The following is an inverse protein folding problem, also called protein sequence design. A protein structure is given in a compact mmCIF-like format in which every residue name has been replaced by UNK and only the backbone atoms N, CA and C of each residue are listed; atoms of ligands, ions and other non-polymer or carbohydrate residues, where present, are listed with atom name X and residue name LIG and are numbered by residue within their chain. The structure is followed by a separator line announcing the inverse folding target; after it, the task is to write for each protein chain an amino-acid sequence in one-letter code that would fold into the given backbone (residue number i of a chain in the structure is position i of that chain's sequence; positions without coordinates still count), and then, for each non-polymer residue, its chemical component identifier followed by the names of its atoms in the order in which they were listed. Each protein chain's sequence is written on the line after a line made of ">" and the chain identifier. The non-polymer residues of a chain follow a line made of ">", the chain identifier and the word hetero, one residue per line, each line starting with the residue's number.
data_IF_433114832633
#
_entry.id   IF_433114832633
#
_cell.length_a   1.000
_cell.length_b   1.000
_cell.length_c   1.000
_cell.angle_alpha   90.00
_cell.angle_beta   90.00
_cell.angle_gamma   90.00
#
_symmetry.space_group_name_H-M   'P 1'
#
loop_
_entity.id
_entity.type
_entity.pdbx_description
1 polymer ?
#
# COMPACT_ATOMS: atom_id res chain seq x y z
N UNK A 1 18.54 0.87 4.18
CA UNK A 1 18.11 -0.18 3.96
C UNK A 1 18.74 -1.63 3.70
N UNK A 2 18.64 -1.67 2.80
CA UNK A 2 19.66 -3.07 2.76
C UNK A 2 21.32 -3.72 3.02
N UNK A 3 22.04 -2.35 3.31
CA UNK A 3 22.97 -2.48 3.99
C UNK A 3 23.19 -2.38 5.22
N UNK A 4 21.86 -1.54 5.96
CA UNK A 4 21.58 -1.61 7.62
C UNK A 4 21.08 -2.66 7.99
N UNK A 5 20.31 -3.67 6.98
CA UNK A 5 19.55 -5.00 7.75
C UNK A 5 20.87 -6.18 7.52
N UNK A 6 21.81 -5.60 6.54
CA UNK A 6 23.05 -6.53 6.76
C UNK A 6 23.74 -6.57 7.84
N UNK A 7 24.28 -5.27 8.15
CA UNK A 7 25.39 -4.62 9.15
C UNK A 7 24.36 -5.45 10.62
N UNK A 8 23.10 -5.08 10.43
CA UNK A 8 22.19 -5.82 11.68
C UNK A 8 22.33 -7.22 12.02
N UNK A 9 22.06 -8.30 11.09
CA UNK A 9 22.31 -9.45 11.01
C UNK A 9 24.16 -9.97 11.24
N UNK A 10 24.65 -9.24 10.66
CA UNK A 10 25.99 -9.34 10.99
C UNK A 10 26.54 -9.67 12.50
N UNK A 11 26.25 -8.34 12.80
CA UNK A 11 25.97 -7.90 14.51
C UNK A 11 25.57 -8.56 15.17
N UNK A 12 24.05 -9.66 14.75
CA UNK A 12 23.43 -10.55 15.38
C UNK A 12 24.00 -11.80 15.26
N UNK A 13 25.03 -11.94 14.05
CA UNK A 13 25.66 -13.39 13.99
C UNK A 13 27.40 -13.31 15.24
N UNK A 14 27.30 -12.44 14.99
CA UNK A 14 28.97 -12.54 15.87
C UNK A 14 28.31 -12.23 17.74
N UNK A 15 27.17 -11.67 17.50
CA UNK A 15 26.98 -12.03 19.16
C UNK A 15 26.15 -13.38 19.18
N UNK A 16 25.83 -13.85 18.33
CA UNK A 16 25.65 -15.41 18.57
C UNK A 16 27.08 -16.32 19.07
N UNK A 17 28.05 -16.15 18.18
CA UNK A 17 29.19 -16.51 17.81
C UNK A 17 30.32 -16.44 19.12
N UNK A 18 30.06 -15.03 19.89
CA UNK A 18 30.39 -14.78 21.14
C UNK A 18 30.04 -15.84 22.40
N UNK A 19 28.86 -16.48 21.81
CA UNK A 19 28.10 -17.28 23.11
C UNK A 19 28.40 -18.36 22.77
N UNK A 20 29.38 -19.39 21.60
CA UNK A 20 29.91 -20.54 21.05
C UNK A 20 31.41 -20.43 21.39
N UNK A 21 31.79 -20.13 22.90
CA UNK A 21 33.24 -20.42 22.97
C UNK A 21 33.86 -21.86 22.33
N UNK A 22 33.64 -22.75 22.24
CA UNK A 22 33.65 -24.02 21.49
C UNK A 22 33.77 -23.80 19.96
N UNK A 23 33.90 -22.74 19.31
CA UNK A 23 33.89 -22.59 17.97
C UNK A 23 35.65 -22.42 17.19
N UNK A 24 35.78 -22.62 16.42
CA UNK A 24 36.94 -21.93 16.06
C UNK A 24 36.56 -21.58 14.77
N UNK A 25 37.91 -20.11 14.39
CA UNK A 25 37.74 -19.15 13.73
C UNK A 25 36.78 -19.18 12.38
N UNK A 26 37.09 -20.31 11.50
CA UNK A 26 36.43 -20.67 10.62
C UNK A 26 35.09 -21.22 10.63
N UNK A 27 34.96 -22.24 11.81
CA UNK A 27 33.56 -22.22 11.80
C UNK A 27 32.64 -20.89 12.32
N UNK A 28 33.04 -20.01 12.85
CA UNK A 28 32.58 -18.62 13.20
C UNK A 28 32.10 -17.93 12.05
N UNK A 29 32.83 -18.05 11.32
CA UNK A 29 33.06 -17.34 10.08
C UNK A 29 31.79 -18.10 8.78
N UNK A 30 31.80 -19.35 9.15
CA UNK A 30 31.07 -19.82 7.88
C UNK A 30 29.51 -19.64 8.79
N UNK A 31 29.49 -19.43 9.83
CA UNK A 31 28.32 -19.73 10.60
C UNK A 31 27.67 -18.41 10.68
N UNK A 32 28.39 -17.06 10.50
CA UNK A 32 28.12 -15.79 10.19
C UNK A 32 27.50 -15.79 8.77
N UNK A 33 28.05 -16.28 8.32
CA UNK A 33 28.03 -15.74 6.65
C UNK A 33 26.41 -16.84 6.38
N UNK A 34 26.26 -17.80 6.98
CA UNK A 34 24.64 -18.45 6.78
C UNK A 34 23.99 -18.09 7.68
N UNK A 35 24.43 -17.50 8.43
CA UNK A 35 23.06 -16.72 9.89
C UNK A 35 22.61 -15.78 8.60
N UNK A 36 23.48 -14.78 8.17
CA UNK A 36 23.37 -13.24 7.80
C UNK A 36 22.74 -13.70 6.08
N UNK A 37 23.19 -14.65 5.53
CA UNK A 37 22.65 -15.10 4.29
C UNK A 37 20.85 -15.25 4.55
N UNK A 38 20.38 -16.08 5.70
CA UNK A 38 19.47 -16.88 6.00
C UNK A 38 18.40 -15.53 6.67
N UNK A 39 19.12 -14.45 7.69
CA UNK A 39 18.13 -13.35 8.35
C UNK A 39 17.76 -12.37 6.71
N UNK A 40 19.25 -12.22 6.30
CA UNK A 40 18.15 -11.70 4.74
C UNK A 40 17.06 -12.12 3.77
N UNK A 41 17.57 -13.82 4.08
CA UNK A 41 16.17 -13.96 3.04
C UNK A 41 14.94 -14.11 3.61
N UNK A 42 14.82 -14.25 5.38
CA UNK A 42 14.03 -13.80 5.89
C UNK A 42 13.19 -12.51 6.06
N UNK A 43 13.97 -11.47 6.37
CA UNK A 43 13.62 -10.16 5.82
C UNK A 43 12.48 -9.75 4.54
N UNK A 44 13.60 -10.22 3.23
CA UNK A 44 13.16 -9.95 2.53
C UNK A 44 12.20 -10.61 2.13
N UNK A 45 11.46 -11.73 2.86
CA UNK A 45 10.29 -12.90 2.57
C UNK A 45 9.02 -11.45 3.17
N UNK A 46 9.46 -11.11 4.36
CA UNK A 46 8.46 -10.36 4.82
C UNK A 46 7.79 -9.03 4.62
N UNK A 47 9.25 -8.76 3.85
CA UNK A 47 8.59 -7.06 3.31
C UNK A 47 8.11 -7.41 1.85
N UNK A 48 8.16 -8.63 1.15
CA UNK A 48 7.69 -8.89 -0.02
C UNK A 48 6.07 -9.44 0.53
N UNK A 49 6.31 -10.15 1.29
CA UNK A 49 4.40 -10.55 1.64
C UNK A 49 3.47 -9.02 2.27
N UNK A 50 4.05 -7.72 2.73
CA UNK A 50 3.89 -6.86 3.65
C UNK A 50 3.71 -6.30 2.20
N UNK A 51 4.75 -5.87 0.82
CA UNK A 51 4.21 -4.81 -0.02
C UNK A 51 3.22 -5.89 -0.92
N UNK A 52 2.65 -6.92 -1.06
CA UNK A 52 1.72 -7.56 -1.83
C UNK A 52 0.68 -7.09 -1.01
N UNK A 53 0.45 -7.49 0.14
CA UNK A 53 -0.38 -6.87 0.86
C UNK A 53 -0.66 -5.49 0.76
N UNK A 54 -0.22 -4.65 1.08
CA UNK A 54 -0.34 -3.13 0.56
C UNK A 54 -0.70 -3.08 -0.58
N UNK A 55 -0.29 -3.23 -1.72
CA UNK A 55 -0.52 -3.79 -2.80
C UNK A 55 -2.04 -4.24 -3.20
N UNK A 56 -2.88 -4.83 -3.10
CA UNK A 56 -3.96 -5.64 -2.62
C UNK A 56 -4.67 -4.88 -1.89
N UNK A 57 -4.76 -4.17 -0.79
CA UNK A 57 -5.32 -3.28 -0.16
C UNK A 57 -5.67 -1.97 -1.27
N UNK A 58 -4.47 -1.37 -1.67
CA UNK A 58 -4.66 -0.28 -2.42
C UNK A 58 -5.50 -0.62 -3.47
N UNK A 59 -5.27 -1.59 -3.88
CA UNK A 59 -6.33 -2.04 -5.23
C UNK A 59 -8.18 -1.99 -4.84
N UNK A 60 -8.16 -2.71 -3.82
CA UNK A 60 -9.62 -3.30 -3.07
C UNK A 60 -10.04 -1.24 -2.67
N UNK A 61 -9.26 -0.03 -2.31
CA UNK A 61 -9.56 0.81 -1.59
C UNK A 61 -9.59 1.55 -3.38
N UNK A 62 -9.26 1.51 -4.34
CA UNK A 62 -9.12 2.22 -5.27
C UNK A 62 -10.32 2.27 -6.25
N UNK A 63 -10.79 0.65 -6.48
CA UNK A 63 -12.14 0.19 -6.67
C UNK A 63 -13.26 0.65 -5.87
N UNK A 64 -13.08 0.46 -4.93
CA UNK A 64 -14.41 1.01 -3.68
C UNK A 64 -14.89 2.63 -3.95
N UNK A 65 -13.32 3.39 -4.09
CA UNK A 65 -13.60 5.07 -4.42
C UNK A 65 -13.79 5.23 -6.06
N UNK A 66 -13.35 4.44 -6.55
CA UNK A 66 -13.65 4.26 -7.86
C UNK A 66 -15.37 4.58 -8.27
N UNK A 67 -15.91 3.56 -7.79
CA UNK A 67 -17.23 2.99 -7.57
C UNK A 67 -18.15 4.25 -6.69
N UNK A 68 -18.13 5.07 -6.06
CA UNK A 68 -18.36 6.14 -5.00
C UNK A 68 -18.20 7.03 -6.13
N UNK A 69 -17.27 7.28 -6.60
CA UNK A 69 -16.79 8.68 -7.11
C UNK A 69 -18.21 8.89 -8.57
N UNK A 70 -17.98 7.42 -9.21
CA UNK A 70 -18.83 6.83 -10.47
C UNK A 70 -20.52 7.67 -9.71
N UNK A 71 -20.95 6.96 -8.91
CA UNK A 71 -22.37 6.83 -7.99
C UNK A 71 -22.45 8.70 -7.93
N UNK A 72 -21.53 9.38 -7.38
CA UNK A 72 -21.13 11.09 -7.08
C UNK A 72 -21.29 11.43 -8.45
N UNK A 73 -20.78 11.20 -9.15
CA UNK A 73 -20.85 11.62 -10.37
C UNK A 73 -22.31 11.70 -10.90
N UNK A 74 -22.74 10.70 -11.71
CA UNK A 74 -24.39 10.60 -12.02
C UNK A 74 -25.41 10.85 -10.89
N UNK A 75 -24.89 10.92 -9.91
CA UNK A 75 -26.24 11.55 -8.94
C UNK A 75 -26.12 13.58 -9.23
N UNK A 76 -24.68 13.65 -9.19
CA UNK A 76 -24.58 15.68 -9.66
C UNK A 76 -25.13 15.86 -11.25
N UNK A 77 -24.68 15.26 -11.77
CA UNK A 77 -25.19 15.56 -13.33
C UNK A 77 -27.10 15.06 -13.41
N UNK A 78 -27.68 14.22 -12.70
CA UNK A 78 -28.62 13.60 -12.68
C UNK A 78 -29.49 15.01 -11.91
N UNK A 79 -28.63 15.52 -10.63
CA UNK A 79 -29.95 16.53 -10.19
C UNK A 79 -29.48 17.93 -11.11
N UNK A 80 -28.14 18.39 -11.65
CA UNK A 80 -28.25 19.41 -12.34
C UNK A 80 -28.57 19.40 -13.75
N UNK A 81 -29.33 18.25 -14.12
CA UNK A 81 -30.34 18.16 -15.36
C UNK A 81 -31.34 18.50 -14.92
N UNK A 82 -32.02 17.84 -13.81
CA UNK A 82 -33.19 18.06 -13.40
C UNK A 82 -33.64 19.30 -13.07
N UNK A 83 -32.59 20.10 -12.11
CA UNK A 83 -32.46 21.85 -12.29
C UNK A 83 -32.91 22.53 -13.11
N UNK A 84 -32.14 22.63 -14.16
CA UNK A 84 -31.60 22.91 -15.30
C UNK A 84 -33.09 22.89 -16.27
N UNK A 85 -34.04 21.53 -15.94
CA UNK A 85 -34.96 21.49 -16.93
C UNK A 85 -36.15 22.03 -16.17
N UNK A 86 -36.17 22.38 -15.12
CA UNK A 86 -37.12 23.16 -13.55
C UNK A 86 -36.82 24.53 -14.19
N UNK A 87 -35.38 24.54 -14.22
CA UNK A 87 -35.48 26.51 -14.38
C UNK A 87 -36.05 27.04 -15.76
N UNK A 88 -35.80 26.19 -16.85
CA UNK A 88 -36.42 26.41 -18.01
C UNK A 88 -37.61 26.35 -18.16
N UNK A 89 -38.39 24.85 -17.76
CA UNK A 89 -39.91 24.52 -17.90
C UNK A 89 -40.20 26.45 -16.76
N UNK A 90 -39.77 26.75 -15.72
CA UNK A 90 -40.40 27.91 -15.38
C UNK A 90 -40.44 29.03 -15.98
N UNK A 91 -39.15 29.53 -16.20
CA UNK A 91 -38.97 30.58 -17.28
C UNK A 91 -39.63 30.28 -18.65
N UNK A 92 -40.42 29.52 -19.32
CA UNK A 92 -41.10 29.41 -20.22
C UNK A 92 -42.23 29.35 -19.61
N UNK A 93 -43.00 29.13 -18.68
CA UNK A 93 -44.45 29.40 -18.43
C UNK A 93 -44.87 30.46 -17.71
N UNK A 94 -43.38 31.49 -17.22
CA UNK A 94 -43.69 32.38 -16.90
C UNK A 94 -43.48 33.20 -18.01
N UNK A 95 -43.05 33.33 -19.03
CA UNK A 95 -43.00 33.98 -20.22
C UNK A 95 -44.52 33.72 -21.33
N UNK A 96 -44.81 32.94 -21.59
CA UNK A 96 -46.22 32.48 -21.62
C UNK A 96 -47.50 33.39 -20.97
N UNK A 97 -47.40 33.35 -19.65
CA UNK A 97 -47.99 34.01 -18.90
C UNK A 97 -48.11 35.51 -18.76
N UNK A 98 -46.98 36.11 -19.26
CA UNK A 98 -46.50 37.79 -19.54
C UNK A 98 -46.81 38.38 -20.96
N UNK A 99 -47.66 37.49 -21.78
CA UNK A 99 -47.76 37.74 -23.01
C UNK A 99 -49.68 37.20 -23.12
#
# INVERSE_FOLDING_TARGET
>A
MARSEREQAQREAEALCARLPWLTTGQAEDLTRHFTEQRLGLTRQALQVTADRATRLRGEYEARYAELRRALRIRHTLGACLLVTFCTGAGSATALLAR
#
